data_IF_053384249164
#
_entry.id   IF_053384249164
#
_cell.length_a   1.000
_cell.length_b   1.000
_cell.length_c   1.000
_cell.angle_alpha   90.00
_cell.angle_beta   90.00
_cell.angle_gamma   90.00
#
_symmetry.space_group_name_H-M   'P 1'
#
loop_
_entity.id
_entity.type
_entity.pdbx_description
1 polymer ?
#
# COMPACT_ATOMS: atom_id res chain seq x y z
N UNK A 1 34.73 -56.95 0.13
CA UNK A 1 33.60 -56.93 0.48
C UNK A 1 32.17 -57.32 0.23
N UNK A 2 31.61 -58.53 0.20
CA UNK A 2 30.63 -59.14 0.20
C UNK A 2 29.23 -58.66 0.77
N UNK A 3 28.33 -58.11 0.44
CA UNK A 3 27.34 -57.87 0.98
C UNK A 3 26.03 -58.80 0.87
N UNK A 4 25.24 -59.48 1.92
CA UNK A 4 24.34 -60.52 1.70
C UNK A 4 22.97 -59.89 0.49
N UNK A 5 22.50 -60.96 -0.17
CA UNK A 5 21.43 -60.65 -1.08
C UNK A 5 20.04 -60.05 -0.48
N UNK A 6 19.54 -60.90 0.67
CA UNK A 6 18.71 -60.24 0.98
C UNK A 6 19.14 -58.63 1.35
N UNK A 7 20.39 -58.26 2.20
CA UNK A 7 20.34 -56.69 2.86
C UNK A 7 20.16 -55.87 1.54
N UNK A 8 21.16 -56.34 0.15
CA UNK A 8 20.48 -55.62 -0.88
C UNK A 8 19.30 -55.68 -1.11
N UNK A 9 19.00 -56.13 -0.94
CA UNK A 9 17.04 -56.17 -1.45
C UNK A 9 16.50 -55.44 -0.85
N UNK A 10 16.71 -55.57 0.65
CA UNK A 10 15.92 -54.53 1.28
C UNK A 10 16.30 -53.53 1.97
N UNK A 11 17.34 -52.95 1.57
CA UNK A 11 18.56 -52.15 2.51
C UNK A 11 19.06 -51.25 1.80
N UNK A 12 19.45 -51.28 0.59
CA UNK A 12 20.17 -50.70 -0.66
C UNK A 12 19.17 -50.18 -1.81
N UNK A 13 19.14 -48.76 -2.05
CA UNK A 13 18.44 -47.89 -2.96
C UNK A 13 19.59 -47.84 -4.20
N UNK A 14 18.83 -47.86 -5.69
CA UNK A 14 19.96 -47.10 -6.51
C UNK A 14 20.39 -45.69 -7.06
N UNK A 15 21.46 -46.07 -6.19
CA UNK A 15 22.02 -44.56 -6.20
C UNK A 15 22.02 -43.28 -8.07
N UNK A 16 21.82 -43.96 -8.60
CA UNK A 16 21.98 -43.73 -9.94
C UNK A 16 20.71 -41.73 -10.22
N UNK A 17 19.78 -41.55 -9.70
CA UNK A 17 18.96 -40.56 -9.28
C UNK A 17 18.52 -40.11 -7.63
N UNK A 18 19.22 -39.34 -7.75
CA UNK A 18 18.37 -38.63 -6.02
C UNK A 18 17.72 -37.40 -5.85
N UNK A 19 17.21 -37.18 -5.11
CA UNK A 19 16.34 -35.91 -5.19
C UNK A 19 17.48 -34.80 -4.11
N UNK A 20 17.43 -33.05 -4.74
CA UNK A 20 18.43 -32.70 -4.28
C UNK A 20 18.79 -32.80 -2.80
N UNK A 21 17.09 -32.97 -2.45
CA UNK A 21 17.16 -33.01 -0.42
C UNK A 21 18.11 -34.23 -0.06
N UNK A 22 18.32 -35.09 -0.74
CA UNK A 22 19.19 -36.40 -0.52
C UNK A 22 20.45 -36.24 -0.87
N UNK A 23 20.41 -35.25 -1.29
CA UNK A 23 22.34 -35.33 -2.25
C UNK A 23 22.78 -34.20 -1.41
N UNK A 24 21.92 -33.58 -0.77
CA UNK A 24 22.95 -32.64 0.38
C UNK A 24 23.97 -33.04 1.44
N UNK A 25 25.20 -32.63 1.10
CA UNK A 25 26.31 -33.46 1.78
C UNK A 25 27.00 -34.39 0.76
N UNK A 26 26.44 -34.83 -0.02
CA UNK A 26 27.33 -35.94 -1.10
C UNK A 26 28.00 -35.19 -1.91
N UNK A 27 29.19 -35.23 -2.42
CA UNK A 27 30.18 -35.26 -3.20
C UNK A 27 30.59 -36.48 -4.17
N UNK A 28 29.99 -35.76 -5.91
CA UNK A 28 30.12 -36.92 -7.20
C UNK A 28 31.11 -35.80 -7.87
N UNK A 29 31.96 -36.83 -8.91
CA UNK A 29 32.36 -36.56 -9.61
C UNK A 29 31.93 -35.28 -10.66
N UNK A 30 30.69 -35.85 -11.28
CA UNK A 30 29.68 -35.15 -12.50
C UNK A 30 28.25 -35.19 -11.83
N UNK A 31 27.76 -33.93 -11.65
CA UNK A 31 26.18 -33.77 -11.00
C UNK A 31 25.43 -33.48 -12.50
N UNK A 32 24.24 -33.80 -12.83
CA UNK A 32 23.25 -33.85 -13.82
C UNK A 32 22.27 -33.81 -13.36
N UNK A 33 21.31 -32.50 -13.37
CA UNK A 33 20.25 -31.71 -12.99
C UNK A 33 19.05 -31.35 -13.94
N UNK A 34 17.77 -32.41 -13.63
CA UNK A 34 16.64 -31.68 -13.85
C UNK A 34 16.00 -30.74 -13.82
N UNK A 35 16.04 -29.75 -14.42
CA UNK A 35 15.39 -28.38 -13.97
C UNK A 35 14.07 -28.35 -14.28
N UNK A 36 13.18 -28.27 -12.85
CA UNK A 36 11.56 -27.75 -13.04
C UNK A 36 11.82 -26.33 -12.82
N UNK A 37 10.71 -25.78 -13.11
CA UNK A 37 10.34 -24.80 -13.93
C UNK A 37 10.11 -24.24 -11.96
N UNK A 38 9.15 -24.64 -11.45
CA UNK A 38 8.75 -24.14 -9.71
C UNK A 38 10.27 -24.58 -8.85
N UNK A 39 11.17 -24.72 -9.60
CA UNK A 39 12.51 -25.22 -8.88
C UNK A 39 12.92 -23.88 -7.70
N UNK A 40 13.17 -23.88 -6.66
CA UNK A 40 13.56 -22.33 -5.55
C UNK A 40 15.07 -22.52 -6.01
N UNK A 41 15.89 -21.26 -5.68
CA UNK A 41 17.29 -21.07 -6.25
C UNK A 41 17.90 -21.43 -5.13
N UNK A 42 17.74 -22.07 -4.07
CA UNK A 42 18.48 -22.85 -3.04
C UNK A 42 18.84 -23.90 -3.13
N UNK A 43 17.54 -24.74 -4.02
CA UNK A 43 17.76 -26.14 -4.54
C UNK A 43 18.34 -26.24 -5.67
N UNK A 44 18.21 -25.25 -6.38
CA UNK A 44 19.13 -25.44 -8.01
C UNK A 44 20.41 -25.13 -7.91
N UNK A 45 21.02 -24.32 -6.54
CA UNK A 45 22.48 -23.88 -6.25
C UNK A 45 23.02 -25.02 -5.12
N UNK A 46 22.38 -25.84 -4.64
CA UNK A 46 22.93 -26.83 -4.09
C UNK A 46 23.10 -28.00 -5.14
N UNK A 47 21.87 -28.24 -5.85
CA UNK A 47 22.29 -29.43 -7.17
C UNK A 47 23.51 -28.92 -7.94
N UNK A 48 23.69 -27.73 -8.22
CA UNK A 48 24.77 -27.20 -9.55
C UNK A 48 26.07 -27.23 -8.19
N UNK A 49 26.17 -27.76 -7.62
CA UNK A 49 27.38 -27.51 -6.68
C UNK A 49 28.01 -28.69 -5.81
N UNK A 50 27.16 -30.10 -6.21
CA UNK A 50 27.40 -31.86 -6.43
C UNK A 50 28.73 -32.04 -6.95
N UNK A 51 29.10 -31.96 -8.26
CA UNK A 51 29.88 -31.90 -9.16
C UNK A 51 31.43 -31.44 -9.18
N UNK A 52 32.48 -32.33 -8.79
CA UNK A 52 33.63 -31.76 -8.59
C UNK A 52 34.14 -31.60 -10.01
N UNK A 53 33.97 -32.07 -11.10
CA UNK A 53 34.37 -31.91 -12.72
C UNK A 53 33.45 -31.26 -13.31
N UNK A 54 32.38 -31.36 -13.31
CA UNK A 54 31.31 -31.12 -14.07
C UNK A 54 29.90 -30.97 -13.59
N UNK A 55 29.16 -29.68 -13.55
CA UNK A 55 27.23 -29.90 -13.37
C UNK A 55 27.10 -29.25 -14.94
N UNK A 56 25.94 -30.17 -15.32
CA UNK A 56 24.89 -29.91 -15.98
C UNK A 56 23.81 -29.18 -15.75
N UNK A 57 22.74 -28.46 -16.30
CA UNK A 57 21.40 -28.65 -15.95
C UNK A 57 20.87 -28.87 -17.36
N UNK A 58 19.51 -29.68 -17.53
CA UNK A 58 18.90 -29.82 -18.30
C UNK A 58 17.66 -29.27 -18.11
N UNK A 59 17.61 -28.27 -18.85
CA UNK A 59 16.08 -27.28 -18.61
C UNK A 59 15.17 -27.65 -19.62
N UNK A 60 14.01 -28.31 -19.14
CA UNK A 60 13.07 -28.49 -20.03
C UNK A 60 11.64 -27.26 -20.31
N UNK A 61 12.21 -26.97 -21.83
CA UNK A 61 11.54 -25.67 -22.40
C UNK A 61 10.07 -25.82 -22.41
N UNK A 62 9.66 -27.26 -22.44
CA UNK A 62 8.33 -27.67 -22.88
C UNK A 62 7.43 -28.47 -22.24
N UNK A 63 6.03 -27.81 -22.11
CA UNK A 63 5.49 -28.30 -21.22
C UNK A 63 4.64 -29.74 -21.80
N UNK A 64 4.42 -30.74 -21.38
CA UNK A 64 3.91 -31.45 -21.57
C UNK A 64 2.63 -30.79 -21.32
N UNK A 65 1.27 -30.29 -22.26
CA UNK A 65 0.15 -29.89 -22.41
C UNK A 65 -1.12 -31.09 -22.65
N UNK A 66 -1.25 -31.55 -21.71
CA UNK A 66 -2.61 -32.58 -21.51
C UNK A 66 -3.91 -32.18 -22.27
N UNK A 67 -4.09 -30.88 -22.51
CA UNK A 67 -5.59 -30.28 -23.26
C UNK A 67 -5.44 -29.51 -24.33
N UNK A 68 -4.95 -30.14 -25.47
CA UNK A 68 -5.20 -28.79 -26.34
C UNK A 68 -7.05 -28.47 -26.68
N UNK A 69 -7.42 -27.44 -26.20
CA UNK A 69 -8.12 -26.37 -26.97
C UNK A 69 -7.81 -25.13 -27.33
N UNK A 70 -7.30 -24.46 -28.56
CA UNK A 70 -7.70 -23.35 -28.85
C UNK A 70 -6.26 -22.44 -29.15
N UNK A 71 -6.26 -21.36 -30.24
CA UNK A 71 -5.74 -20.49 -30.63
C UNK A 71 -5.15 -19.53 -29.46
N UNK A 72 -4.52 -19.17 -28.89
CA UNK A 72 -4.22 -18.48 -28.16
C UNK A 72 -3.10 -17.44 -29.16
N UNK A 73 -3.52 -16.19 -29.24
CA UNK A 73 -2.46 -15.40 -29.18
C UNK A 73 -1.83 -14.70 -27.97
N UNK A 74 -0.58 -14.56 -28.33
CA UNK A 74 0.70 -14.02 -27.39
C UNK A 74 1.85 -15.56 -27.50
N UNK A 75 2.12 -16.36 -28.20
CA UNK A 75 3.32 -16.87 -27.92
C UNK A 75 4.49 -15.81 -28.27
N UNK A 76 4.96 -15.69 -26.99
CA UNK A 76 6.52 -15.22 -26.46
C UNK A 76 7.50 -15.56 -27.09
N UNK A 77 7.99 -15.65 -28.54
CA UNK A 77 9.60 -16.79 -28.56
C UNK A 77 10.59 -16.48 -27.47
N UNK A 78 10.56 -15.71 -26.56
CA UNK A 78 11.77 -15.92 -25.51
C UNK A 78 11.74 -16.58 -24.50
N UNK A 79 10.89 -17.59 -24.43
CA UNK A 79 10.88 -18.97 -23.30
C UNK A 79 11.94 -19.72 -23.58
N UNK A 80 13.14 -19.19 -23.21
CA UNK A 80 14.68 -19.83 -23.46
C UNK A 80 14.85 -20.42 -22.28
N UNK A 81 15.37 -21.47 -22.30
CA UNK A 81 16.12 -22.05 -21.20
C UNK A 81 16.70 -20.75 -20.14
N UNK A 82 17.54 -20.07 -20.80
CA UNK A 82 17.84 -19.12 -20.06
C UNK A 82 16.55 -18.20 -19.13
N UNK A 83 15.32 -17.97 -19.49
CA UNK A 83 14.71 -16.96 -18.84
C UNK A 83 14.25 -18.18 -17.73
N UNK A 84 13.76 -19.12 -17.79
CA UNK A 84 13.48 -20.19 -16.76
C UNK A 84 14.34 -19.95 -15.57
N UNK A 85 16.11 -20.31 -15.82
CA UNK A 85 17.30 -20.02 -15.12
C UNK A 85 16.93 -19.06 -14.52
N UNK A 86 17.08 -17.63 -15.12
CA UNK A 86 16.80 -16.34 -14.38
C UNK A 86 15.38 -16.59 -13.67
N UNK A 87 14.21 -17.09 -13.68
CA UNK A 87 13.04 -17.20 -12.66
C UNK A 87 13.45 -17.68 -11.64
N UNK A 88 14.00 -18.97 -11.69
CA UNK A 88 14.62 -19.34 -10.58
C UNK A 88 15.55 -19.09 -9.87
N UNK A 89 16.64 -18.05 -10.19
CA UNK A 89 17.33 -17.46 -9.67
C UNK A 89 16.64 -16.15 -8.79
N UNK A 90 15.69 -15.83 -9.45
CA UNK A 90 14.75 -14.65 -8.87
C UNK A 90 13.61 -15.57 -7.69
N UNK A 91 13.24 -16.79 -7.65
CA UNK A 91 12.74 -17.79 -6.85
C UNK A 91 13.36 -17.74 -5.89
N UNK A 92 13.52 -16.86 -4.53
CA UNK A 92 13.90 -17.57 -3.18
C UNK A 92 12.89 -18.15 -2.70
N UNK A 93 13.57 -19.86 -2.50
CA UNK A 93 12.72 -20.44 -1.93
C UNK A 93 13.30 -20.53 -0.07
N UNK A 94 13.20 -19.52 0.57
CA UNK A 94 13.25 -19.28 1.80
C UNK A 94 11.67 -19.66 2.27
N UNK A 95 11.33 -21.30 2.58
CA UNK A 95 9.94 -21.11 3.31
C UNK A 95 10.50 -19.94 4.37
N UNK A 96 9.74 -18.77 4.22
CA UNK A 96 9.96 -17.97 5.60
C UNK A 96 10.46 -18.41 7.07
N UNK A 97 11.14 -18.43 7.79
CA UNK A 97 11.40 -19.21 8.94
C UNK A 97 10.18 -18.93 9.98
N UNK A 98 10.09 -19.77 10.62
CA UNK A 98 8.80 -19.62 12.12
C UNK A 98 9.02 -18.12 12.40
N UNK A 99 9.66 -17.37 12.28
CA UNK A 99 10.43 -15.97 13.18
C UNK A 99 9.94 -15.06 12.00
N UNK A 100 10.20 -15.40 10.64
CA UNK A 100 9.72 -14.61 9.10
C UNK A 100 8.11 -14.40 9.12
N UNK A 101 8.07 -15.79 9.10
CA UNK A 101 6.79 -15.96 8.91
C UNK A 101 5.59 -15.58 10.32
N UNK A 102 6.08 -15.05 11.66
CA UNK A 102 5.15 -14.50 12.57
C UNK A 102 5.38 -12.78 12.37
N UNK A 103 6.59 -12.29 11.55
CA UNK A 103 6.63 -11.39 11.70
C UNK A 103 6.17 -10.57 10.76
N UNK A 104 6.18 -11.19 9.25
CA UNK A 104 5.40 -11.31 8.40
C UNK A 104 3.25 -11.31 8.15
N UNK A 105 3.29 -12.46 9.17
CA UNK A 105 1.67 -12.43 9.99
C UNK A 105 1.66 -11.05 10.44
N UNK A 106 2.12 -10.69 11.68
CA UNK A 106 2.34 -9.88 12.20
C UNK A 106 2.09 -8.18 11.73
N UNK A 107 3.19 -8.28 10.58
CA UNK A 107 3.11 -6.72 9.76
C UNK A 107 1.92 -6.89 9.23
N UNK A 108 0.99 -7.71 8.62
CA UNK A 108 0.00 -7.94 8.16
C UNK A 108 -1.45 -7.57 8.93
N UNK A 109 -1.15 -7.88 10.20
CA UNK A 109 -2.36 -7.85 11.03
C UNK A 109 -2.24 -6.02 12.14
N UNK A 110 -0.75 -6.11 11.82
CA UNK A 110 -0.65 -4.37 12.18
C UNK A 110 -0.68 -3.40 11.33
N UNK A 111 -1.42 -3.90 10.05
CA UNK A 111 -0.91 -3.12 8.59
C UNK A 111 -2.49 -1.58 9.05
N UNK A 112 -1.78 -0.64 8.03
CA UNK A 112 -2.92 0.60 8.09
C UNK A 112 -4.36 -0.01 7.44
N UNK A 113 -4.35 -0.86 6.84
CA UNK A 113 -5.37 -1.75 6.12
C UNK A 113 -6.40 -2.31 7.25
N UNK A 114 -5.91 -2.86 8.07
CA UNK A 114 -6.26 -4.09 9.09
C UNK A 114 -7.07 -2.68 9.88
N UNK A 115 -6.05 -2.11 10.82
CA UNK A 115 -6.38 -0.77 11.67
C UNK A 115 -7.34 0.21 11.06
N UNK A 116 -6.98 0.29 9.93
CA UNK A 116 -8.25 1.36 9.34
C UNK A 116 -9.51 1.05 9.15
N UNK A 117 -9.87 -0.74 8.76
CA UNK A 117 -11.25 -1.83 8.59
C UNK A 117 -11.68 -1.31 10.02
N UNK A 118 -11.10 -1.89 10.56
CA UNK A 118 -11.19 -1.75 12.55
C UNK A 118 -11.97 -0.55 12.84
N UNK A 119 -11.04 0.42 12.65
CA UNK A 119 -11.23 1.97 12.71
C UNK A 119 -12.91 2.29 12.43
N UNK A 120 -12.95 2.35 11.25
CA UNK A 120 -14.28 2.33 10.65
C UNK A 120 -15.39 1.45 10.58
N UNK A 121 -15.32 0.16 11.22
CA UNK A 121 -16.49 -0.23 12.24
C UNK A 121 -16.77 0.32 13.39
N UNK A 122 -16.03 0.22 13.70
CA UNK A 122 -15.85 1.33 15.64
C UNK A 122 -16.64 2.82 15.33
N UNK A 123 -16.27 3.06 14.22
CA UNK A 123 -16.64 4.38 13.80
C UNK A 123 -18.04 4.51 13.21
N UNK A 124 -18.27 3.44 12.40
CA UNK A 124 -19.76 3.05 11.92
C UNK A 124 -20.73 3.23 13.65
N UNK A 125 -20.66 1.80 13.75
CA UNK A 125 -20.88 2.03 15.69
C UNK A 125 -21.25 3.64 16.13
N UNK A 126 -20.30 3.69 16.61
CA UNK A 126 -19.93 5.07 17.23
C UNK A 126 -21.20 6.07 17.05
N UNK A 127 -20.86 6.04 15.55
CA UNK A 127 -21.73 7.36 15.44
C UNK A 127 -23.20 7.15 14.69
N UNK A 128 -23.86 5.97 15.04
CA UNK A 128 -24.74 5.56 13.81
C UNK A 128 -25.98 6.60 14.83
N UNK A 129 -26.52 6.48 16.15
CA UNK A 129 -27.49 7.34 16.49
C UNK A 129 -27.52 8.75 16.29
N UNK A 130 -26.16 9.24 16.00
CA UNK A 130 -25.90 10.66 16.00
C UNK A 130 -26.70 11.14 14.48
N UNK A 131 -26.13 10.07 13.35
CA UNK A 131 -26.62 10.32 11.90
C UNK A 131 -27.88 10.24 11.82
N UNK A 132 -28.73 9.27 12.39
CA UNK A 132 -29.98 8.90 12.31
C UNK A 132 -30.59 10.35 13.29
N UNK A 133 -30.29 10.94 13.99
CA UNK A 133 -31.07 12.08 14.65
C UNK A 133 -30.87 13.12 13.14
N UNK A 134 -29.29 13.23 12.82
CA UNK A 134 -28.97 14.19 11.76
C UNK A 134 -29.94 14.01 10.76
N UNK A 135 -30.37 12.82 9.92
CA UNK A 135 -31.08 12.30 9.07
C UNK A 135 -32.62 12.69 9.49
N UNK A 136 -32.95 12.40 10.79
CA UNK A 136 -34.24 12.83 11.10
C UNK A 136 -35.25 14.12 11.08
N UNK A 137 -33.89 14.99 11.79
CA UNK A 137 -33.62 16.40 12.13
C UNK A 137 -33.38 17.46 11.09
N UNK A 138 -33.43 16.77 9.42
CA UNK A 138 -33.24 17.12 8.45
C UNK A 138 -34.85 17.08 7.74
N UNK A 139 -34.64 18.00 6.64
CA UNK A 139 -36.06 18.68 5.39
C UNK A 139 -37.14 17.00 4.98
N UNK A 140 -36.62 16.15 5.08
CA UNK A 140 -37.23 15.21 4.85
C UNK A 140 -38.55 15.05 5.83
N UNK A 141 -39.56 13.99 5.17
CA UNK A 141 -40.49 13.46 5.77
C UNK A 141 -40.04 12.43 6.65
N UNK A 142 -41.16 11.93 8.15
CA UNK A 142 -40.58 10.39 9.02
C UNK A 142 -40.42 9.44 7.87
N UNK A 143 -41.78 9.21 7.05
CA UNK A 143 -41.11 8.10 6.48
C UNK A 143 -39.91 8.22 5.44
N UNK A 144 -39.66 9.05 4.74
CA UNK A 144 -38.73 9.18 3.75
C UNK A 144 -37.32 8.60 5.15
N UNK A 145 -37.64 9.24 6.17
CA UNK A 145 -35.83 9.52 6.86
C UNK A 145 -36.05 8.01 7.48
N UNK A 146 -36.74 7.07 7.78
CA UNK A 146 -36.85 5.77 8.54
C UNK A 146 -36.31 5.14 7.23
N UNK A 147 -36.83 5.12 5.64
CA UNK A 147 -36.24 4.67 4.89
C UNK A 147 -34.82 4.79 4.76
N UNK A 148 -34.09 5.96 4.44
CA UNK A 148 -32.80 6.25 4.84
C UNK A 148 -32.13 5.33 5.88
N UNK A 149 -32.57 4.94 6.93
CA UNK A 149 -31.89 4.52 8.01
C UNK A 149 -32.12 3.51 8.04
N UNK A 150 -33.09 2.42 7.32
CA UNK A 150 -33.04 1.09 7.14
C UNK A 150 -32.63 0.69 5.72
N UNK A 151 -31.84 1.43 4.77
CA UNK A 151 -31.09 1.45 3.33
C UNK A 151 -29.88 0.67 3.95
N UNK A 152 -29.47 0.00 2.92
CA UNK A 152 -28.14 -0.65 2.78
C UNK A 152 -27.05 0.74 2.60
N UNK A 153 -27.88 1.72 1.53
CA UNK A 153 -26.39 2.80 1.34
C UNK A 153 -26.46 3.96 2.80
N UNK A 154 -27.13 3.84 3.91
CA UNK A 154 -26.59 4.07 5.22
C UNK A 154 -25.65 4.26 5.48
N UNK A 155 -24.84 3.39 5.74
CA UNK A 155 -23.24 2.98 5.98
C UNK A 155 -22.45 4.11 4.67
N UNK A 156 -22.65 3.95 3.87
CA UNK A 156 -22.02 5.14 2.74
C UNK A 156 -22.12 6.06 2.74
N UNK A 157 -23.25 6.72 3.23
CA UNK A 157 -23.69 7.78 3.43
C UNK A 157 -23.00 8.85 4.92
N UNK A 158 -23.56 7.89 5.88
CA UNK A 158 -22.69 8.33 6.98
C UNK A 158 -21.33 8.36 6.97
N UNK A 159 -20.38 7.52 6.41
CA UNK A 159 -19.32 7.42 6.06
C UNK A 159 -18.88 9.64 5.11
N UNK A 160 -19.70 9.39 4.16
CA UNK A 160 -19.74 10.44 3.84
C UNK A 160 -20.12 11.62 4.50
N UNK A 161 -20.74 11.58 5.50
CA UNK A 161 -20.72 12.47 6.41
C UNK A 161 -19.85 12.89 7.15
N UNK A 162 -18.91 11.54 7.84
CA UNK A 162 -18.31 12.16 9.00
C UNK A 162 -17.24 12.27 7.97
N UNK A 163 -16.69 11.67 6.98
CA UNK A 163 -16.14 13.29 5.27
C UNK A 163 -15.75 14.46 5.74
N UNK A 164 -17.60 14.79 5.53
CA UNK A 164 -17.71 16.16 5.57
C UNK A 164 -17.37 16.76 6.93
N UNK A 165 -17.53 16.05 8.36
CA UNK A 165 -17.25 16.66 9.11
C UNK A 165 -15.58 17.00 9.48
N UNK A 166 -15.10 16.15 9.07
CA UNK A 166 -13.70 16.06 9.25
C UNK A 166 -13.01 17.08 7.92
N UNK A 167 -13.50 17.25 7.13
CA UNK A 167 -13.59 18.68 6.30
C UNK A 167 -13.75 20.41 6.75
N UNK A 168 -14.49 20.21 8.07
CA UNK A 168 -15.47 21.26 8.66
C UNK A 168 -16.53 21.55 8.46
N UNK A 169 -17.11 20.83 7.47
CA UNK A 169 -18.58 21.35 7.37
C UNK A 169 -19.74 21.09 8.28
N UNK A 170 -20.74 22.07 8.07
CA UNK A 170 -21.90 21.74 9.08
C UNK A 170 -22.57 21.07 7.88
N UNK A 171 -22.69 19.71 9.06
CA UNK A 171 -23.40 18.07 8.20
C UNK A 171 -24.79 18.38 8.35
N UNK A 172 -25.55 19.34 9.09
CA UNK A 172 -26.95 19.47 9.34
C UNK A 172 -27.36 20.16 7.97
N UNK A 173 -26.59 21.30 8.12
CA UNK A 173 -26.68 22.18 6.98
C UNK A 173 -26.27 21.92 5.60
N UNK A 174 -25.27 21.13 5.43
CA UNK A 174 -24.89 20.20 3.71
C UNK A 174 -25.84 19.33 3.79
N UNK A 175 -26.80 18.67 4.52
CA UNK A 175 -27.34 17.58 4.91
C UNK A 175 -29.01 18.49 4.27
N UNK A 176 -29.30 19.25 5.15
CA UNK A 176 -30.63 20.22 4.60
C UNK A 176 -30.44 20.72 3.06
N UNK A 177 -29.40 21.10 2.68
CA UNK A 177 -29.32 21.83 1.18
C UNK A 177 -29.27 20.92 0.18
N UNK A 178 -28.88 19.30 0.43
CA UNK A 178 -28.77 18.38 -0.66
C UNK A 178 -30.05 17.57 -0.65
N UNK A 179 -31.22 17.77 0.30
CA UNK A 179 -32.41 17.45 0.25
C UNK A 179 -33.43 18.46 -0.19
N UNK A 180 -33.33 19.92 -0.19
CA UNK A 180 -33.76 20.97 -0.99
C UNK A 180 -33.49 20.97 -2.20
N UNK A 181 -32.17 20.73 -2.73
CA UNK A 181 -31.72 20.72 -4.07
C UNK A 181 -32.58 20.37 -5.35
N UNK A 182 -33.34 19.05 -4.74
CA UNK A 182 -34.18 18.04 -5.55
C UNK A 182 -34.86 16.94 -5.29
N UNK A 183 -35.93 17.18 -5.48
CA UNK A 183 -37.17 16.09 -5.30
C UNK A 183 -36.53 14.66 -5.48
N UNK A 184 -37.40 13.75 -4.41
CA UNK A 184 -36.62 12.60 -4.64
C UNK A 184 -38.12 11.15 -4.97
N UNK A 185 -39.20 12.21 -5.82
CA UNK A 185 -39.99 11.48 -6.51
C UNK A 185 -39.78 10.25 -7.61
N UNK A 186 -38.22 10.12 -8.56
CA UNK A 186 -37.97 9.18 -8.95
C UNK A 186 -37.14 8.44 -8.17
N UNK A 187 -36.58 8.74 -6.89
CA UNK A 187 -35.86 7.86 -6.12
C UNK A 187 -35.80 6.17 -5.80
N UNK A 188 -35.23 5.46 -6.04
CA UNK A 188 -35.66 4.40 -5.83
C UNK A 188 -34.73 3.69 -4.43
N UNK A 189 -33.66 4.65 -4.15
CA UNK A 189 -33.08 4.30 -3.01
C UNK A 189 -32.46 6.25 -2.41
N UNK A 190 -33.12 6.39 -1.38
CA UNK A 190 -33.04 8.02 -1.05
C UNK A 190 -31.86 8.11 -0.45
N UNK A 191 -31.59 6.67 0.26
CA UNK A 191 -30.20 7.15 1.00
C UNK A 191 -28.64 6.99 0.24
N UNK A 192 -28.88 6.02 -1.35
CA UNK A 192 -27.87 6.65 -2.25
C UNK A 192 -28.06 7.65 -2.98
N UNK A 193 -29.05 8.31 -3.40
CA UNK A 193 -29.06 9.60 -3.86
C UNK A 193 -28.60 10.57 -2.82
N UNK A 194 -28.46 11.21 -1.44
CA UNK A 194 -28.31 11.30 -0.39
C UNK A 194 -26.65 11.83 -0.53
N UNK A 195 -26.13 9.93 -0.50
CA UNK A 195 -24.84 10.36 -0.46
C UNK A 195 -24.08 10.20 -2.14
N UNK A 196 -24.73 10.34 -3.14
CA UNK A 196 -24.44 10.42 -4.10
C UNK A 196 -24.04 12.62 -4.16
N UNK A 197 -25.15 13.06 -3.75
CA UNK A 197 -24.91 14.53 -3.51
C UNK A 197 -24.41 14.97 -2.85
N UNK A 198 -23.85 14.42 -1.39
CA UNK A 198 -23.33 15.17 -0.43
C UNK A 198 -21.97 14.54 -1.18
N UNK A 199 -21.37 13.93 -1.86
CA UNK A 199 -19.87 13.64 -2.28
C UNK A 199 -19.72 14.25 -3.65
N UNK A 200 -20.87 14.64 -4.24
CA UNK A 200 -21.04 15.86 -5.47
C UNK A 200 -21.09 17.54 -4.88
N UNK A 201 -21.12 17.72 -3.83
CA UNK A 201 -20.90 18.64 -2.76
C UNK A 201 -19.81 18.79 -2.35
N UNK A 202 -19.08 17.86 -1.94
CA UNK A 202 -17.77 18.32 -1.18
C UNK A 202 -16.51 17.96 -2.41
N UNK A 203 -16.85 17.17 -3.59
CA UNK A 203 -16.00 17.39 -4.44
C UNK A 203 -16.20 19.22 -5.12
N UNK A 204 -17.13 19.52 -5.29
CA UNK A 204 -17.37 20.84 -6.25
C UNK A 204 -16.74 21.98 -5.37
N UNK A 205 -17.36 21.95 -3.84
CA UNK A 205 -16.22 22.76 -2.84
C UNK A 205 -15.00 22.55 -3.08
N UNK A 206 -14.00 21.63 -3.08
CA UNK A 206 -12.96 21.23 -3.35
C UNK A 206 -12.21 21.74 -4.14
N UNK A 207 -13.07 21.56 -5.24
CA UNK A 207 -12.24 21.68 -7.03
C UNK A 207 -12.63 23.54 -6.85
N UNK A 208 -13.77 24.22 -5.89
CA UNK A 208 -13.91 25.68 -6.24
C UNK A 208 -12.36 26.39 -5.02
N UNK A 209 -11.71 25.92 -4.36
CA UNK A 209 -10.95 26.07 -3.74
C UNK A 209 -11.39 26.63 -2.41
N UNK A 210 -12.93 26.41 -1.84
CA UNK A 210 -13.49 27.13 -0.73
C UNK A 210 -13.04 26.68 0.58
N UNK A 211 -12.65 25.57 0.92
CA UNK A 211 -12.16 24.40 1.94
C UNK A 211 -10.95 25.73 2.49
N UNK A 212 -10.43 26.85 3.38
CA UNK A 212 -9.58 27.36 3.93
C UNK A 212 -8.96 26.28 4.76
N UNK A 213 -9.38 25.41 5.55
CA UNK A 213 -9.06 24.95 6.33
C UNK A 213 -8.61 23.52 6.32
N UNK A 214 -7.21 23.24 6.86
CA UNK A 214 -6.87 21.77 6.55
C UNK A 214 -7.31 21.04 7.15
N UNK A 215 -8.21 19.60 6.67
CA UNK A 215 -8.76 18.74 7.11
C UNK A 215 -8.36 17.71 7.95
N UNK A 216 -9.04 17.37 8.94
CA UNK A 216 -8.50 16.69 9.68
C UNK A 216 -8.66 15.46 9.71
N UNK A 217 -7.40 14.80 9.67
CA UNK A 217 -7.25 13.17 9.30
C UNK A 217 -6.27 12.16 9.54
N UNK A 218 -6.18 11.14 10.42
CA UNK A 218 -5.23 10.81 10.73
C UNK A 218 -4.46 9.74 9.93
N UNK A 219 -3.39 9.85 10.25
CA UNK A 219 -2.51 9.85 9.10
C UNK A 219 -2.28 10.15 7.84
N UNK A 220 -2.72 11.30 8.03
CA UNK A 220 -3.22 12.16 6.01
C UNK A 220 -4.31 11.40 5.50
N UNK A 221 -4.98 10.25 6.06
CA UNK A 221 -6.19 9.45 4.66
C UNK A 221 -7.26 9.24 5.35
N UNK A 222 -7.46 9.08 6.87
CA UNK A 222 -8.75 8.32 7.22
C UNK A 222 -9.65 9.47 8.34
N UNK A 223 -10.61 9.79 7.59
CA UNK A 223 -11.43 10.96 8.36
C UNK A 223 -11.69 10.66 10.18
N UNK A 224 -11.62 10.96 11.15
CA UNK A 224 -11.89 10.97 12.40
C UNK A 224 -13.51 10.50 12.28
N UNK A 225 -13.59 10.04 13.35
CA UNK A 225 -15.28 10.46 13.84
C UNK A 225 -15.02 10.99 15.27
N UNK A 226 -15.80 12.04 14.50
CA UNK A 226 -15.85 13.67 15.55
C UNK A 226 -17.51 13.88 16.47
N UNK A 227 -17.28 14.55 17.10
CA UNK A 227 -18.92 14.86 17.71
C UNK A 227 -18.87 13.87 19.38
N UNK A 228 -20.27 14.08 20.06
CA UNK A 228 -20.62 13.46 21.34
C UNK A 228 -20.47 11.87 21.01
N UNK A 229 -19.79 10.92 21.48
CA UNK A 229 -20.36 9.50 21.49
C UNK A 229 -19.53 8.64 23.23
N UNK A 230 -19.87 7.59 23.15
CA UNK A 230 -20.11 7.48 24.40
C UNK A 230 -18.44 6.74 25.00
N UNK A 231 -18.13 7.27 25.84
CA UNK A 231 -16.43 7.79 26.27
C UNK A 231 -15.67 6.11 25.77
N UNK A 232 -16.30 4.73 26.42
CA UNK A 232 -15.59 4.06 26.21
C UNK A 232 -15.01 3.67 24.21
N UNK A 233 -16.22 4.12 23.56
CA UNK A 233 -16.37 4.24 22.18
C UNK A 233 -15.04 5.24 21.70
N UNK A 234 -15.27 6.44 22.69
CA UNK A 234 -14.30 7.62 22.15
C UNK A 234 -12.81 6.80 22.36
N UNK A 235 -12.28 6.38 23.58
CA UNK A 235 -10.99 5.81 23.64
C UNK A 235 -10.90 4.54 22.84
N UNK A 236 -11.55 3.59 22.41
CA UNK A 236 -11.17 3.27 21.46
C UNK A 236 -11.04 3.49 19.99
N UNK A 237 -11.81 4.44 19.39
CA UNK A 237 -11.57 5.35 18.29
C UNK A 237 -10.26 5.82 18.94
N UNK A 238 -9.65 6.12 19.87
CA UNK A 238 -8.38 7.54 20.27
C UNK A 238 -7.23 6.30 19.96
N UNK A 239 -7.48 4.55 20.49
CA UNK A 239 -6.27 3.85 20.27
C UNK A 239 -6.36 3.50 19.20
N UNK A 240 -7.02 3.27 18.33
CA UNK A 240 -7.17 2.49 16.63
C UNK A 240 -6.00 3.55 15.98
N UNK A 241 -6.60 5.43 16.36
CA UNK A 241 -6.37 6.66 15.62
C UNK A 241 -4.54 6.06 15.55
N UNK A 242 -4.35 6.25 17.55
CA UNK A 242 -2.97 5.51 17.47
C UNK A 242 -1.90 4.79 17.02
N UNK A 243 -2.96 4.06 16.79
CA UNK A 243 -2.04 2.88 16.48
C UNK A 243 -1.55 2.84 14.38
N UNK A 244 -3.05 3.34 14.14
CA UNK A 244 -2.85 3.81 12.70
C UNK A 244 -1.51 5.30 12.20
N UNK A 245 -1.42 5.86 13.54
CA UNK A 245 -0.39 7.04 13.07
C UNK A 245 0.94 5.98 13.80
N UNK A 246 1.23 5.05 14.50
CA UNK A 246 2.18 4.64 15.11
C UNK A 246 2.66 3.63 13.88
N UNK A 247 2.16 2.91 13.17
CA UNK A 247 2.21 2.15 11.88
C UNK A 247 2.82 2.87 10.91
N UNK A 248 1.78 3.89 10.52
CA UNK A 248 2.48 5.20 9.34
C UNK A 248 4.06 5.34 9.72
N UNK A 249 4.37 5.56 10.90
CA UNK A 249 5.24 6.25 11.58
C UNK A 249 6.72 5.41 11.06
N UNK A 250 5.85 4.03 11.74
CA UNK A 250 7.23 2.81 11.51
C UNK A 250 7.88 2.35 9.98
N UNK A 251 6.50 2.53 8.71
CA UNK A 251 7.09 2.14 7.65
C UNK A 251 7.41 3.01 7.15
N UNK A 252 6.91 4.63 7.50
CA UNK A 252 8.47 5.16 7.12
C UNK A 252 10.11 5.23 7.15
N UNK A 253 10.20 5.09 8.51
CA UNK A 253 11.13 5.23 9.01
C UNK A 253 11.94 3.97 9.23
N UNK A 254 11.82 2.78 9.12
CA UNK A 254 12.16 1.32 8.48
C UNK A 254 12.30 1.84 6.48
N UNK A 255 11.24 2.41 6.04
CA UNK A 255 11.53 2.68 4.48
C UNK A 255 13.08 3.88 4.47
N UNK A 256 13.15 4.67 5.59
CA UNK A 256 13.96 5.77 5.40
C UNK A 256 15.38 4.91 5.43
N UNK A 257 15.52 4.27 6.47
CA UNK A 257 16.66 3.69 7.11
C UNK A 257 17.28 2.21 6.10
N UNK A 258 16.47 1.66 5.27
CA UNK A 258 16.77 1.06 4.37
C UNK A 258 16.76 1.43 2.81
N UNK A 259 16.64 2.66 2.85
CA UNK A 259 16.64 3.68 1.64
C UNK A 259 15.77 3.45 0.36
N UNK A 260 14.77 3.08 0.78
CA UNK A 260 13.94 2.81 -0.13
C UNK A 260 13.57 3.59 -1.34
N UNK A 261 13.60 2.94 -3.00
CA UNK A 261 13.65 3.87 -3.44
C UNK A 261 12.45 5.18 -3.86
N UNK A 262 11.59 4.72 -3.37
CA UNK A 262 10.22 5.67 -3.19
C UNK A 262 10.55 6.81 -2.87
N UNK A 263 11.51 6.37 -1.30
CA UNK A 263 11.80 7.63 -0.20
C UNK A 263 12.16 9.19 -0.75
N UNK A 264 13.52 8.73 -1.61
CA UNK A 264 13.84 9.72 -3.03
C UNK A 264 12.82 10.78 -3.13
N UNK A 265 11.73 10.48 -3.82
CA UNK A 265 10.71 10.97 -4.07
C UNK A 265 10.28 12.01 -3.09
N UNK A 266 10.46 11.90 -1.51
CA UNK A 266 9.99 12.56 -0.69
C UNK A 266 10.86 14.29 -0.65
N UNK A 267 12.09 13.97 -1.68
CA UNK A 267 13.23 14.60 -1.02
C UNK A 267 14.31 14.14 -0.35
N UNK A 268 15.15 15.32 0.49
CA UNK A 268 16.25 15.19 1.83
C UNK A 268 14.71 15.97 2.77
N UNK A 269 15.67 15.13 3.79
CA UNK A 269 14.85 15.64 5.19
C UNK A 269 15.08 17.20 5.75
N UNK A 270 14.21 18.18 5.70
CA UNK A 270 14.59 19.88 6.34
C UNK A 270 14.87 19.34 7.43
N UNK A 271 15.58 20.36 8.30
CA UNK A 271 16.23 21.08 9.74
C UNK A 271 14.66 21.70 10.11
N UNK A 272 14.92 22.36 11.58
CA UNK A 272 14.47 23.03 11.99
C UNK A 272 12.62 22.54 11.77
N UNK A 273 11.91 24.25 11.90
CA UNK A 273 10.66 23.87 12.20
C UNK A 273 9.80 23.27 10.67
N UNK A 274 10.72 22.60 10.13
CA UNK A 274 9.82 21.99 8.80
C UNK A 274 10.14 20.68 8.83
N UNK A 275 11.00 20.18 9.73
CA UNK A 275 11.01 18.56 10.04
C UNK A 275 9.44 17.93 10.12
N UNK A 276 9.05 18.51 10.77
CA UNK A 276 7.61 17.90 11.56
C UNK A 276 6.91 17.53 10.71
N UNK A 277 6.43 18.97 9.34
CA UNK A 277 5.15 18.61 8.43
C UNK A 277 5.88 17.99 7.24
N UNK A 278 7.36 17.91 7.05
CA UNK A 278 8.12 16.74 6.20
C UNK A 278 7.38 15.56 6.32
N UNK A 279 8.04 15.04 7.65
CA UNK A 279 7.97 14.17 8.24
C UNK A 279 5.83 13.71 8.11
N UNK A 280 5.12 14.61 8.75
CA UNK A 280 4.01 14.09 8.46
C UNK A 280 3.63 13.86 7.25
N UNK A 281 3.92 14.53 6.37
CA UNK A 281 3.52 14.54 4.93
C UNK A 281 4.03 12.93 3.74
N UNK A 282 5.40 12.80 4.69
CA UNK A 282 5.89 11.48 4.74
C UNK A 282 4.94 10.04 5.13
N UNK A 283 4.88 10.21 6.41
CA UNK A 283 3.75 9.19 7.33
C UNK A 283 2.45 8.61 6.29
N UNK A 284 2.17 10.13 5.57
CA UNK A 284 0.63 9.91 4.69
C UNK A 284 1.21 9.22 3.81
N UNK A 285 2.11 9.53 2.73
CA UNK A 285 2.41 7.96 1.78
C UNK A 285 3.06 6.86 2.38
N UNK A 286 3.70 7.02 3.19
CA UNK A 286 3.70 5.82 4.06
C UNK A 286 2.19 4.70 4.28
N UNK A 287 1.34 5.70 4.96
CA UNK A 287 0.31 5.20 5.50
C UNK A 287 -0.69 4.49 3.82
N UNK A 288 -0.56 5.21 2.95
CA UNK A 288 -0.95 5.16 1.63
C UNK A 288 -0.54 3.40 1.06
N UNK A 289 0.65 3.79 1.23
CA UNK A 289 1.44 2.61 0.84
C UNK A 289 0.72 1.19 1.45
N UNK A 290 0.96 1.06 2.81
CA UNK A 290 0.99 0.25 3.75
C UNK A 290 -0.59 -0.38 3.37
N UNK A 291 -1.57 0.63 3.57
CA UNK A 291 -2.64 0.17 3.26
C UNK A 291 -3.25 -0.48 1.88
N UNK A 292 -2.59 0.06 0.78
CA UNK A 292 -2.78 -0.74 -0.27
C UNK A 292 -1.88 -1.30 -0.82
N UNK A 293 -1.11 -1.88 0.20
CA UNK A 293 0.21 -2.95 0.05
C UNK A 293 0.77 -2.57 -1.29
N UNK A 294 1.55 -1.15 -1.45
CA UNK A 294 2.25 -0.99 -2.87
C UNK A 294 3.75 -1.01 -2.54
N UNK A 295 4.14 -1.71 -3.41
CA UNK A 295 5.55 -2.52 -3.64
C UNK A 295 6.58 -1.86 -4.50
N UNK A 296 7.26 -1.33 -5.16
CA UNK A 296 7.90 -1.00 -6.04
C UNK A 296 8.51 0.78 -5.99
N UNK A 297 9.21 1.13 -6.89
CA UNK A 297 9.83 2.13 -7.15
C UNK A 297 8.98 3.30 -7.16
N UNK A 298 7.34 3.54 -7.37
CA UNK A 298 6.80 4.53 -7.56
C UNK A 298 5.96 4.75 -6.11
N UNK A 299 6.48 6.13 -5.80
CA UNK A 299 5.47 6.55 -4.31
C UNK A 299 3.80 6.15 -4.40
N UNK A 300 3.43 6.00 -5.19
CA UNK A 300 2.33 6.26 -5.18
C UNK A 300 1.14 5.04 -5.89
N UNK A 301 2.27 4.04 -6.26
CA UNK A 301 1.76 2.37 -6.93
C UNK A 301 0.99 2.73 -8.22
N UNK A 302 0.35 2.26 -9.09
CA UNK A 302 -0.32 2.33 -10.37
C UNK A 302 -1.17 2.87 -10.35
N UNK A 303 -2.37 2.84 -10.97
CA UNK A 303 -3.65 3.87 -11.07
C UNK A 303 -4.85 3.38 -9.85
N UNK A 304 -5.44 3.86 -8.93
CA UNK A 304 -6.48 3.44 -8.61
C UNK A 304 -7.67 2.66 -8.66
N UNK A 305 -7.67 1.62 -8.27
CA UNK A 305 -8.57 1.00 -8.81
C UNK A 305 -10.10 1.44 -8.28
N UNK A 306 -10.35 1.52 -7.27
CA UNK A 306 -11.68 2.43 -6.42
C UNK A 306 -11.90 3.03 -6.24
N UNK A 307 -12.83 3.99 -5.98
CA UNK A 307 -12.94 5.33 -5.94
C UNK A 307 -12.35 6.04 -4.31
N UNK A 308 -12.85 4.98 -3.17
CA UNK A 308 -11.86 5.27 -2.08
C UNK A 308 -10.45 5.37 -2.52
N UNK A 309 -9.65 4.71 -3.19
CA UNK A 309 -8.21 4.35 -3.15
C UNK A 309 -8.04 5.56 -4.66
N UNK A 310 -8.96 6.64 -4.83
CA UNK A 310 -8.65 7.39 -6.21
C UNK A 310 -8.37 9.02 -4.79
N UNK A 311 -9.34 8.83 -4.00
CA UNK A 311 -9.40 10.13 -2.87
C UNK A 311 -8.09 10.09 -2.57
N UNK A 312 -7.90 8.74 -1.60
CA UNK A 312 -6.65 8.18 -0.83
C UNK A 312 -5.58 8.43 -1.56
N UNK A 313 -5.39 8.21 -2.85
CA UNK A 313 -4.08 8.88 -3.45
C UNK A 313 -4.20 10.29 -4.26
N UNK A 314 -5.39 10.91 -3.99
CA UNK A 314 -4.94 11.94 -4.36
C UNK A 314 -4.15 13.10 -2.61
N UNK A 315 -4.92 12.71 -1.59
CA UNK A 315 -4.44 13.12 -0.62
C UNK A 315 -2.43 12.32 -0.46
N UNK A 316 -2.68 11.46 -0.64
CA UNK A 316 -0.78 10.86 -0.96
C UNK A 316 -0.28 11.62 -1.43
N UNK A 317 -0.81 12.32 -2.91
CA UNK A 317 0.10 13.41 -3.92
C UNK A 317 -0.06 14.42 -3.43
N UNK A 318 -1.08 14.96 -2.50
CA UNK A 318 -0.72 16.03 -2.27
C UNK A 318 0.24 16.24 -0.99
N UNK A 319 0.19 15.64 -0.24
CA UNK A 319 1.44 15.12 0.89
C UNK A 319 2.76 15.34 0.17
N UNK A 320 3.18 13.72 -0.45
CA UNK A 320 4.15 13.87 -1.77
C UNK A 320 4.77 15.30 -2.31
N UNK A 321 3.71 15.70 -2.41
CA UNK A 321 4.45 17.63 -2.79
C UNK A 321 4.17 18.55 -2.17
N UNK A 322 3.85 18.14 -0.97
CA UNK A 322 4.04 19.01 0.17
C UNK A 322 5.69 19.08 0.85
N UNK A 323 5.96 17.45 0.61
CA UNK A 323 7.34 16.86 1.36
C UNK A 323 8.11 17.39 0.68
N UNK A 324 7.98 17.10 -0.89
CA UNK A 324 8.99 17.78 -2.12
C UNK A 324 9.44 19.09 -1.84
N UNK A 325 8.41 20.31 -1.72
CA UNK A 325 8.30 21.77 -1.55
C UNK A 325 9.18 22.26 0.18
N UNK A 326 9.14 21.40 0.64
CA UNK A 326 9.45 21.44 1.96
C UNK A 326 11.30 21.28 2.21
N UNK A 327 11.40 20.00 1.37
CA UNK A 327 12.73 19.64 1.12
C UNK A 327 13.31 20.69 -0.09
N UNK A 328 12.92 21.38 -0.84
CA UNK A 328 13.27 22.26 -2.02
C UNK A 328 13.84 23.65 -0.90
N UNK A 329 12.97 24.20 -0.14
CA UNK A 329 13.41 25.29 0.83
C UNK A 329 14.64 24.88 0.99
N UNK A 330 14.80 23.88 1.67
CA UNK A 330 16.39 23.58 2.45
C UNK A 330 17.43 24.23 0.93
N UNK A 331 17.72 23.83 -0.03
CA UNK A 331 18.41 24.31 -1.29
C UNK A 331 18.62 25.84 -1.26
N UNK A 332 17.61 26.37 -1.56
CA UNK A 332 17.41 27.44 -1.57
C UNK A 332 18.36 28.62 -0.41
N UNK A 333 18.05 28.16 0.97
CA UNK A 333 19.13 28.40 1.99
C UNK A 333 20.40 28.18 2.26
N UNK A 334 20.83 26.89 1.49
CA UNK A 334 21.82 26.20 1.03
C UNK A 334 23.01 26.43 0.11
N UNK A 335 22.18 27.37 -0.75
CA UNK A 335 23.22 27.86 -2.21
C UNK A 335 23.84 29.04 -1.71
N UNK A 336 25.33 28.88 -2.14
CA UNK A 336 25.75 30.29 -1.55
C UNK A 336 25.99 30.90 -2.42
N UNK A 337 25.31 32.11 -2.06
CA UNK A 337 24.98 33.12 -3.12
C UNK A 337 26.85 33.55 -3.85
N UNK A 338 27.18 33.49 -4.71
CA UNK A 338 28.42 33.95 -5.17
C UNK A 338 28.66 35.44 -5.76
N UNK A 339 29.32 35.70 -4.86
CA UNK A 339 29.70 37.31 -4.67
C UNK A 339 29.71 37.92 -6.04
N UNK A 340 29.16 38.57 -6.94
CA UNK A 340 29.91 39.14 -8.13
C UNK A 340 30.87 39.29 -7.76
N UNK A 341 31.77 38.84 -9.05
CA UNK A 341 32.88 39.32 -9.39
C UNK A 341 33.11 40.75 -9.62
N UNK A 342 33.54 41.91 -8.92
CA UNK A 342 33.69 43.21 -8.96
C UNK A 342 35.00 43.03 -9.65
N UNK A 343 34.86 43.09 -11.28
CA UNK A 343 36.29 43.71 -12.07
C UNK A 343 36.77 44.80 -11.78
N UNK A 344 37.65 45.11 -11.25
CA UNK A 344 38.60 46.17 -10.72
C UNK A 344 39.36 45.99 -12.14
N UNK A 345 39.13 47.14 -13.02
CA UNK A 345 39.75 47.50 -14.24
C UNK A 345 40.72 48.23 -13.60
N UNK A 346 42.27 47.84 -13.12
CA UNK A 346 43.44 48.60 -13.22
C UNK A 346 43.85 48.95 -14.20
N UNK A 347 43.80 50.50 -14.84
CA UNK A 347 44.53 51.13 -16.13
C UNK A 347 45.63 52.06 -15.10
N UNK A 348 46.66 51.07 -15.33
CA UNK A 348 47.86 52.07 -15.12
C UNK A 348 48.26 52.87 -16.48
N UNK A 349 48.80 53.91 -15.95
CA UNK A 349 49.07 55.19 -17.48
C UNK A 349 51.20 54.73 -17.29
N UNK A 350 51.80 54.53 -18.34
CA UNK A 350 52.95 54.64 -18.74
C UNK A 350 53.56 55.62 -18.00
N UNK A 351 54.68 55.22 -17.43
CA UNK A 351 56.07 56.35 -17.44
C UNK A 351 57.46 55.50 -17.52
#
# INVERSE_FOLDING_TARGET
MVLPAAYVTEHVELGYAVTSHRAQGLTTDTAHVVVATSMPRENFYVAMTRGREANTAYVAIDRPDVAHVGPRAGDDPEVSGRSILYGILQHVGAELSAHETLAAEQDAWGSVAQLAAEYETLAAAAQHDRWVAVVKGSWLTPAQADAVVESDAFGPLAAELRRAEAHHYDVAQLLARVVVARRFEDAQDIAAVLHARVAGALARDAAAGRSRRSPRLIAGLIPPALGPMDPAMHQALAERSNLIESRAAAVLDAALLAGEPWTRALGAAPHGSAAAAWRHSGCTVAAYRDRYAIVGISPLGAVPGSTAQKLDAARARAALEAAQRLAASRNEFSAPTRPASLEFARHLPSR
#
